data_IF_155662329471
#
_entry.id   IF_155662329471
#
_cell.length_a   1.000
_cell.length_b   1.000
_cell.length_c   1.000
_cell.angle_alpha   90.00
_cell.angle_beta   90.00
_cell.angle_gamma   90.00
#
_symmetry.space_group_name_H-M   'P 1'
#
loop_
_entity.id
_entity.type
_entity.pdbx_description
1 polymer ?
#
# COMPACT_ATOMS: atom_id res chain seq x y z
N UNK A 1 -47.19 -61.48 -0.20
CA UNK A 1 -47.24 -62.24 1.27
C UNK A 1 -46.07 -60.95 1.67
N UNK A 2 -46.48 -60.24 2.83
CA UNK A 2 -45.65 -59.43 3.46
C UNK A 2 -44.79 -59.70 4.83
N UNK A 3 -43.90 -59.99 4.96
CA UNK A 3 -43.24 -60.07 6.36
C UNK A 3 -42.46 -58.84 6.71
N UNK A 4 -42.94 -57.98 7.36
CA UNK A 4 -42.17 -56.71 8.57
C UNK A 4 -41.29 -57.63 9.44
N UNK A 5 -39.78 -57.11 9.59
CA UNK A 5 -39.31 -57.67 10.92
C UNK A 5 -38.93 -56.34 11.46
N UNK A 6 -39.32 -56.47 12.75
CA UNK A 6 -39.35 -55.45 13.67
C UNK A 6 -37.88 -55.56 14.39
N UNK A 7 -37.69 -54.57 14.89
CA UNK A 7 -35.96 -54.23 15.68
C UNK A 7 -36.76 -53.94 17.03
N UNK A 8 -36.66 -54.75 17.85
CA UNK A 8 -36.77 -54.68 19.05
C UNK A 8 -36.23 -55.66 20.17
N UNK A 9 -35.38 -55.95 20.75
CA UNK A 9 -34.87 -57.05 21.48
C UNK A 9 -33.16 -57.74 20.92
N UNK A 10 -32.56 -57.36 21.48
CA UNK A 10 -31.59 -57.28 22.54
C UNK A 10 -30.47 -56.65 23.43
N UNK A 11 -31.12 -56.38 24.36
CA UNK A 11 -30.12 -55.86 25.56
C UNK A 11 -30.32 -57.02 26.44
N UNK A 12 -29.30 -57.07 27.14
CA UNK A 12 -28.68 -57.94 28.73
C UNK A 12 -27.60 -58.51 28.49
N UNK A 13 -26.83 -58.64 29.01
CA UNK A 13 -25.96 -59.66 30.45
C UNK A 13 -24.19 -59.78 29.80
N UNK A 14 -23.12 -58.82 30.02
CA UNK A 14 -22.26 -59.57 31.01
C UNK A 14 -21.32 -58.78 31.88
N UNK A 15 -21.57 -58.96 33.29
CA UNK A 15 -20.78 -58.42 33.91
C UNK A 15 -19.42 -58.64 34.08
N UNK A 16 -18.50 -57.91 35.07
CA UNK A 16 -17.50 -57.95 35.45
C UNK A 16 -15.88 -58.24 35.48
N UNK A 17 -15.29 -57.46 35.08
CA UNK A 17 -14.16 -57.97 35.97
C UNK A 17 -12.82 -56.34 36.04
N UNK A 18 -12.61 -55.84 37.17
CA UNK A 18 -12.17 -54.77 37.26
C UNK A 18 -10.82 -55.01 37.26
N UNK A 19 -9.78 -54.57 37.35
CA UNK A 19 -8.29 -54.61 37.28
C UNK A 19 -8.26 -52.94 37.20
N UNK A 20 -6.97 -52.42 38.31
CA UNK A 20 -6.54 -51.31 37.97
C UNK A 20 -5.02 -51.31 37.37
N UNK A 21 -5.25 -50.59 35.82
CA UNK A 21 -4.08 -50.33 35.75
C UNK A 21 -3.42 -48.78 36.04
N UNK A 22 -2.14 -48.71 36.54
CA UNK A 22 -1.73 -47.31 37.16
C UNK A 22 -1.27 -46.52 36.00
N UNK A 23 -2.06 -45.33 36.68
CA UNK A 23 -1.87 -44.10 35.97
C UNK A 23 -0.20 -44.05 35.86
N UNK A 24 0.31 -43.84 34.37
CA UNK A 24 1.52 -43.11 33.80
C UNK A 24 0.96 -42.07 33.03
N UNK A 25 1.50 -40.91 33.49
CA UNK A 25 0.64 -39.68 33.15
C UNK A 25 1.82 -39.39 32.04
N UNK A 26 2.19 -40.07 30.60
CA UNK A 26 2.59 -39.02 29.97
C UNK A 26 1.85 -38.20 29.30
N UNK A 27 2.14 -37.06 30.41
CA UNK A 27 1.42 -35.49 29.68
C UNK A 27 2.72 -35.38 28.17
N UNK A 28 2.09 -35.73 27.22
CA UNK A 28 2.45 -35.51 25.67
C UNK A 28 1.85 -34.04 25.29
N UNK A 29 2.82 -32.90 26.00
CA UNK A 29 2.47 -31.68 25.68
C UNK A 29 2.46 -32.03 23.88
N UNK A 30 1.19 -32.24 23.59
CA UNK A 30 1.19 -32.08 22.08
C UNK A 30 2.16 -30.20 21.66
N UNK A 31 3.35 -30.73 21.15
CA UNK A 31 3.53 -29.33 20.24
C UNK A 31 2.69 -29.07 19.20
N UNK A 32 1.85 -28.15 19.91
CA UNK A 32 0.85 -27.79 18.98
C UNK A 32 1.92 -27.51 17.65
N UNK A 33 1.76 -28.13 16.47
CA UNK A 33 2.42 -27.84 15.21
C UNK A 33 1.47 -26.50 15.05
N UNK A 34 1.57 -25.31 15.14
CA UNK A 34 1.29 -23.88 14.74
C UNK A 34 0.99 -24.47 13.19
N UNK A 35 -0.28 -24.42 12.81
CA UNK A 35 -0.84 -24.79 11.43
C UNK A 35 -0.29 -23.44 10.63
N UNK A 36 0.48 -23.81 9.53
CA UNK A 36 1.05 -22.37 8.81
C UNK A 36 -0.25 -21.31 8.53
N UNK A 37 0.16 -20.62 9.28
CA UNK A 37 -0.59 -19.70 9.47
C UNK A 37 -0.97 -18.90 8.06
N UNK A 38 -2.50 -18.64 7.47
CA UNK A 38 -2.18 -18.24 5.70
C UNK A 38 -1.78 -16.82 5.87
N UNK A 39 -0.72 -16.49 4.94
CA UNK A 39 -0.37 -15.48 4.96
C UNK A 39 -0.71 -14.23 5.22
N UNK A 40 -0.87 -12.65 5.48
CA UNK A 40 -2.28 -12.06 5.35
C UNK A 40 -1.94 -11.14 3.91
N UNK A 41 -2.65 -11.18 2.95
CA UNK A 41 -2.68 -10.58 1.94
C UNK A 41 -2.60 -9.35 2.04
N UNK A 42 -1.90 -7.88 1.49
CA UNK A 42 -1.41 -6.90 1.37
C UNK A 42 -2.05 -5.95 0.18
N UNK A 43 -3.33 -5.35 -0.47
CA UNK A 43 -3.38 -5.03 -1.57
C UNK A 43 -2.25 -3.52 -1.53
N UNK A 44 -1.36 -4.00 -3.40
CA UNK A 44 -0.94 -3.06 -3.48
C UNK A 44 -0.83 -2.66 -5.17
N UNK A 45 -0.57 -1.49 -5.85
CA UNK A 45 -0.18 -1.17 -7.28
C UNK A 45 1.10 -1.39 -7.67
N UNK A 46 1.51 -1.50 -8.91
CA UNK A 46 2.89 -1.58 -9.09
C UNK A 46 3.75 -0.57 -9.44
N UNK A 47 3.56 0.39 -8.72
CA UNK A 47 4.54 1.72 -8.36
C UNK A 47 5.34 1.91 -7.26
N UNK A 48 6.51 2.28 -7.87
CA UNK A 48 7.24 2.79 -6.82
C UNK A 48 7.43 3.33 -5.13
N UNK A 49 6.11 3.99 -4.97
CA UNK A 49 5.22 4.30 -3.92
C UNK A 49 4.33 3.27 -3.01
N UNK A 50 5.20 2.05 -3.89
CA UNK A 50 4.76 0.52 -3.04
C UNK A 50 5.87 0.00 -2.72
N UNK A 51 7.19 -0.03 -2.93
CA UNK A 51 8.38 -0.63 -3.12
C UNK A 51 9.00 -1.25 -1.66
N UNK A 52 8.23 -0.41 -0.72
CA UNK A 52 8.77 -1.51 0.56
C UNK A 52 7.59 -2.63 0.95
N UNK A 53 6.71 -3.11 0.39
CA UNK A 53 5.63 -3.84 0.48
C UNK A 53 6.29 -4.81 0.09
N UNK A 54 6.63 -5.43 -1.29
CA UNK A 54 7.87 -6.51 -1.46
C UNK A 54 9.09 -6.70 -1.03
N UNK A 55 9.61 -5.08 -0.46
CA UNK A 55 11.03 -5.60 0.38
C UNK A 55 10.65 -6.78 1.75
N UNK A 56 9.47 -5.84 2.05
CA UNK A 56 9.31 -6.69 3.16
C UNK A 56 9.01 -7.90 2.88
N UNK A 57 8.13 -7.95 2.41
CA UNK A 57 7.40 -9.86 1.84
C UNK A 57 8.42 -10.91 1.77
N UNK A 58 9.84 -10.37 0.88
CA UNK A 58 10.55 -11.36 0.61
C UNK A 58 11.86 -11.11 1.69
N UNK A 59 12.17 -10.31 2.37
CA UNK A 59 12.62 -9.74 3.96
C UNK A 59 12.52 -10.84 4.94
N UNK A 60 10.90 -10.34 5.28
CA UNK A 60 10.34 -11.64 6.06
C UNK A 60 10.40 -13.22 5.61
N UNK A 61 10.36 -13.15 4.22
CA UNK A 61 10.76 -15.11 4.12
C UNK A 61 12.13 -15.29 3.99
N UNK A 62 13.07 -14.44 3.50
CA UNK A 62 14.43 -14.59 4.19
C UNK A 62 15.13 -14.76 5.88
N UNK A 63 14.29 -13.95 6.66
CA UNK A 63 14.19 -14.18 8.01
C UNK A 63 13.81 -15.22 8.43
N UNK A 64 12.30 -15.91 7.80
CA UNK A 64 11.71 -16.99 8.96
C UNK A 64 12.31 -18.17 8.22
N UNK A 65 13.34 -18.54 6.56
CA UNK A 65 14.13 -19.35 6.31
C UNK A 65 15.32 -19.29 6.90
N UNK A 66 16.03 -18.25 7.41
CA UNK A 66 16.91 -18.15 8.51
C UNK A 66 16.88 -18.75 9.67
N UNK A 67 15.91 -18.41 10.06
CA UNK A 67 14.95 -19.00 11.67
C UNK A 67 15.41 -17.35 12.08
N UNK A 68 15.51 -16.41 12.19
CA UNK A 68 15.63 -14.88 12.57
C UNK A 68 15.04 -14.17 12.78
N UNK A 69 13.88 -14.80 12.04
CA UNK A 69 12.20 -14.03 12.14
C UNK A 69 11.62 -13.74 13.79
N UNK A 70 11.23 -12.14 13.77
CA UNK A 70 11.07 -12.32 15.37
C UNK A 70 9.19 -13.09 15.73
N UNK A 71 8.67 -12.81 14.54
CA UNK A 71 7.50 -13.75 14.56
C UNK A 71 7.52 -14.65 13.11
N UNK A 72 6.15 -15.84 13.54
CA UNK A 72 6.10 -16.62 11.76
C UNK A 72 5.18 -16.25 11.12
N UNK A 73 4.15 -15.11 11.22
CA UNK A 73 3.59 -14.26 10.38
C UNK A 73 4.13 -14.48 8.86
N UNK A 74 3.46 -13.93 7.72
CA UNK A 74 4.02 -14.22 6.89
C UNK A 74 3.28 -13.05 6.22
N UNK A 75 3.93 -12.30 5.02
CA UNK A 75 3.21 -11.43 4.13
C UNK A 75 2.99 -11.65 2.79
N UNK A 76 2.03 -11.18 1.96
CA UNK A 76 1.96 -11.10 0.79
C UNK A 76 1.32 -10.23 -0.50
N UNK A 77 1.79 -10.01 -1.25
CA UNK A 77 1.77 -8.86 -2.52
C UNK A 77 0.75 -9.38 -3.00
N UNK A 78 -0.41 -8.54 -3.25
CA UNK A 78 -1.93 -8.58 -4.19
C UNK A 78 -1.60 -7.28 -5.07
N UNK A 79 -1.68 -7.77 -6.01
CA UNK A 79 -1.73 -6.49 -6.88
C UNK A 79 -2.78 -6.54 -7.85
N UNK A 80 -2.91 -4.55 -7.65
CA UNK A 80 -4.17 -3.97 -8.60
C UNK A 80 -3.58 -3.17 -9.47
N UNK A 81 -4.49 -2.72 -10.50
CA UNK A 81 -4.31 -1.62 -11.02
C UNK A 81 -5.23 -0.48 -10.84
N UNK A 82 -5.49 0.02 -9.56
CA UNK A 82 -6.10 0.86 -8.98
C UNK A 82 -6.45 0.96 -7.55
N UNK A 83 -6.21 2.42 -7.34
CA UNK A 83 -6.76 2.00 -5.47
C UNK A 83 -8.69 2.21 -5.33
N UNK A 84 -9.49 2.84 -6.87
CA UNK A 84 -10.82 1.80 -6.10
C UNK A 84 -10.52 0.43 -5.82
N UNK A 85 -9.78 -0.29 -6.85
CA UNK A 85 -10.46 -1.84 -6.32
C UNK A 85 -10.00 -2.29 -4.89
N UNK A 86 -8.45 -1.64 -4.24
CA UNK A 86 -8.51 -1.59 -3.37
C UNK A 86 -9.30 -1.62 -1.97
N UNK A 87 -9.71 -0.12 -2.00
CA UNK A 87 -10.73 -0.05 -1.70
C UNK A 87 -11.76 -0.48 -1.77
N UNK A 88 -12.62 -1.53 -2.93
CA UNK A 88 -13.50 -2.27 -2.92
C UNK A 88 -13.06 -3.29 -2.31
N UNK A 89 -11.82 -3.95 -1.78
CA UNK A 89 -11.39 -5.13 -1.15
C UNK A 89 -11.53 -5.25 0.13
N UNK A 90 -11.02 -3.94 0.05
CA UNK A 90 -10.74 -3.85 1.76
C UNK A 90 -12.82 -3.82 2.29
N UNK A 91 -13.29 -2.48 1.82
CA UNK A 91 -14.24 -2.68 2.48
C UNK A 91 -15.29 -3.75 2.02
N UNK A 92 -14.78 -5.02 1.11
CA UNK A 92 -15.93 -6.67 1.21
C UNK A 92 -14.94 -7.28 1.47
N UNK A 93 -13.93 -6.91 2.74
CA UNK A 93 -13.55 -8.03 4.08
C UNK A 93 -12.42 -8.92 2.79
N UNK A 94 -12.31 -8.81 1.54
CA UNK A 94 -11.56 -9.47 0.60
C UNK A 94 -10.07 -9.87 0.75
N UNK A 95 -9.52 -8.20 1.09
CA UNK A 95 -8.51 -8.10 2.21
C UNK A 95 -8.30 -7.38 2.81
N UNK A 96 -7.40 -7.35 4.09
CA UNK A 96 -7.29 -6.89 5.13
C UNK A 96 -6.46 -5.86 5.32
N UNK A 97 -5.01 -5.44 4.40
CA UNK A 97 -4.83 -4.38 4.25
C UNK A 97 -4.37 -4.08 2.95
N UNK A 98 -3.87 -3.14 3.24
CA UNK A 98 -3.23 -2.64 1.72
C UNK A 98 -3.32 -0.76 1.26
N UNK A 99 -2.01 -0.49 0.38
CA UNK A 99 -2.05 0.48 0.35
C UNK A 99 -2.81 1.67 -0.29
N UNK A 100 -3.14 2.58 0.80
CA UNK A 100 -4.25 3.74 -0.10
C UNK A 100 -3.66 5.31 0.15
N UNK A 101 -4.69 5.99 -0.92
CA UNK A 101 -3.85 7.57 -0.41
C UNK A 101 -4.82 7.96 0.97
N UNK A 102 -4.06 9.07 1.56
CA UNK A 102 -4.21 9.57 2.62
C UNK A 102 -5.60 10.25 2.91
N UNK A 103 -6.41 10.84 1.98
CA UNK A 103 -7.48 11.57 1.53
C UNK A 103 -8.57 10.52 1.39
N UNK A 104 -8.44 9.24 0.73
CA UNK A 104 -9.15 8.35 0.13
C UNK A 104 -9.49 7.82 1.69
N UNK A 105 -8.27 7.17 2.90
CA UNK A 105 -8.68 6.84 3.90
C UNK A 105 -9.46 7.78 4.55
N UNK A 106 -9.32 9.14 4.27
CA UNK A 106 -10.37 10.05 5.18
C UNK A 106 -11.34 10.73 4.63
N UNK A 107 -11.80 10.10 3.37
CA UNK A 107 -13.25 9.62 2.71
C UNK A 107 -13.65 8.76 3.29
N UNK A 108 -13.23 7.54 3.69
CA UNK A 108 -13.95 6.19 3.99
C UNK A 108 -14.03 6.43 5.46
N UNK A 109 -13.28 6.84 6.14
CA UNK A 109 -13.82 7.17 7.50
C UNK A 109 -14.54 8.10 7.73
N UNK A 110 -14.68 9.27 7.25
CA UNK A 110 -16.19 10.26 6.89
C UNK A 110 -17.29 8.94 6.92
N UNK A 111 -17.60 8.23 5.94
CA UNK A 111 -18.17 7.54 5.48
C UNK A 111 -18.41 6.15 6.36
N UNK A 112 -18.01 6.39 7.49
CA UNK A 112 -17.67 5.32 8.83
C UNK A 112 -17.43 3.68 8.14
N UNK A 113 -16.57 3.37 7.05
CA UNK A 113 -15.92 2.71 6.57
C UNK A 113 -14.87 2.11 8.01
N UNK A 114 -14.74 0.71 8.33
CA UNK A 114 -13.45 1.09 9.31
C UNK A 114 -12.23 0.21 9.26
N UNK A 115 -11.43 1.45 8.67
CA UNK A 115 -10.17 1.02 8.22
C UNK A 115 -9.32 2.84 8.93
N UNK A 116 -8.32 2.06 9.08
CA UNK A 116 -6.91 3.02 9.36
C UNK A 116 -5.93 2.99 9.16
N UNK A 117 -5.08 4.15 8.93
CA UNK A 117 -3.63 4.21 8.58
C UNK A 117 -2.76 4.10 9.40
N UNK A 118 -1.77 2.79 9.29
CA UNK A 118 -1.18 2.14 10.42
C UNK A 118 0.08 2.71 10.16
N UNK A 119 0.62 3.16 8.84
CA UNK A 119 2.08 3.21 8.87
C UNK A 119 2.36 3.97 7.25
N UNK A 120 2.79 4.61 7.21
CA UNK A 120 3.32 5.48 5.82
C UNK A 120 4.29 4.25 5.14
N UNK A 121 3.99 4.28 3.63
CA UNK A 121 4.79 3.21 2.94
C UNK A 121 6.21 3.95 2.42
N UNK A 122 5.82 5.44 1.96
CA UNK A 122 7.11 6.34 1.47
C UNK A 122 6.68 7.73 1.35
N UNK A 123 7.24 8.35 1.40
CA UNK A 123 7.27 10.02 0.71
C UNK A 123 7.77 10.38 -0.08
N UNK A 124 7.17 11.29 -1.28
CA UNK A 124 7.46 11.85 -2.52
C UNK A 124 7.04 11.13 -4.08
N UNK A 125 7.25 10.98 -4.72
CA UNK A 125 7.38 10.00 -5.92
C UNK A 125 6.50 10.34 -7.12
N UNK A 126 5.76 11.17 -7.02
CA UNK A 126 5.17 11.95 -8.16
C UNK A 126 5.79 12.79 -9.05
N UNK A 127 5.37 12.72 -10.74
CA UNK A 127 5.65 13.94 -11.57
C UNK A 127 4.63 14.31 -12.43
N UNK A 128 4.34 15.91 -12.44
CA UNK A 128 3.70 16.03 -13.95
C UNK A 128 4.73 15.56 -15.24
N UNK A 129 3.61 15.17 -15.77
CA UNK A 129 4.45 14.59 -17.34
C UNK A 129 3.72 15.32 -18.50
N UNK A 130 4.62 15.70 -19.18
CA UNK A 130 4.08 16.19 -21.03
C UNK A 130 4.94 16.03 -22.06
N UNK A 131 4.40 15.58 -23.01
CA UNK A 131 4.90 15.09 -24.78
C UNK A 131 6.11 15.98 -24.65
N UNK A 132 7.22 15.74 -25.07
CA UNK A 132 8.78 15.78 -25.53
C UNK A 132 8.93 17.45 -26.06
N UNK A 133 7.80 17.24 -26.81
CA UNK A 133 7.60 18.08 -27.98
C UNK A 133 6.46 19.48 -28.08
N UNK A 134 6.02 19.23 -26.47
CA UNK A 134 5.39 20.02 -25.91
C UNK A 134 5.90 21.48 -25.55
N UNK A 135 5.15 22.42 -26.25
CA UNK A 135 5.92 24.05 -25.81
C UNK A 135 5.11 24.04 -24.42
N UNK A 136 4.84 23.30 -23.61
CA UNK A 136 4.89 23.87 -22.18
C UNK A 136 5.73 23.50 -21.15
N UNK A 137 6.46 24.74 -20.76
CA UNK A 137 7.84 25.11 -19.95
C UNK A 137 7.30 25.67 -18.83
N UNK A 138 5.97 25.96 -18.05
CA UNK A 138 5.51 26.16 -16.72
C UNK A 138 4.49 25.52 -16.30
N UNK A 139 4.16 25.49 -15.24
CA UNK A 139 3.04 25.19 -15.21
C UNK A 139 1.35 25.60 -15.37
N UNK A 140 1.49 26.81 -15.82
CA UNK A 140 0.74 27.77 -15.94
C UNK A 140 -0.02 27.83 -17.34
N UNK A 141 1.00 26.80 -18.42
CA UNK A 141 0.90 26.55 -19.73
C UNK A 141 -0.05 25.28 -19.54
N UNK A 142 -0.21 24.78 -18.63
CA UNK A 142 -1.23 23.68 -18.36
C UNK A 142 -2.93 24.14 -19.16
N UNK A 143 -3.38 26.12 -19.12
CA UNK A 143 -4.92 26.17 -18.72
C UNK A 143 -5.11 25.49 -20.00
N UNK A 144 -6.35 25.24 -19.82
CA UNK A 144 -7.21 25.19 -20.83
C UNK A 144 -6.99 23.10 -21.10
N UNK A 145 -5.84 22.82 -20.35
CA UNK A 145 -5.69 21.84 -21.11
C UNK A 145 -6.22 20.35 -20.47
N UNK A 146 -6.31 19.06 -20.74
CA UNK A 146 -6.82 18.06 -20.21
C UNK A 146 -5.71 17.16 -19.30
N UNK A 147 -5.74 17.41 -18.19
CA UNK A 147 -4.47 16.56 -17.21
C UNK A 147 -5.35 15.42 -16.54
N UNK A 148 -4.72 14.37 -16.31
CA UNK A 148 -5.21 12.80 -16.05
C UNK A 148 -4.42 12.93 -14.67
N UNK A 149 -5.41 12.36 -13.74
CA UNK A 149 -4.79 11.95 -12.53
C UNK A 149 -5.25 10.79 -11.96
N UNK A 150 -4.54 10.32 -11.03
CA UNK A 150 -5.69 8.86 -10.48
C UNK A 150 -6.84 9.10 -9.67
N UNK A 151 -7.06 10.06 -9.22
CA UNK A 151 -8.54 10.49 -8.46
C UNK A 151 -8.33 11.85 -7.83
N UNK A 152 -9.13 12.33 -7.77
CA UNK A 152 -9.53 13.83 -6.52
C UNK A 152 -9.48 13.16 -5.52
N UNK A 153 -9.39 12.21 -4.65
CA UNK A 153 -8.99 12.21 -3.73
C UNK A 153 -7.60 11.27 -3.37
N UNK A 154 -6.95 11.61 -4.53
CA UNK A 154 -5.01 11.45 -4.60
C UNK A 154 -4.34 12.76 -3.87
N UNK A 155 -2.98 12.13 -3.45
CA UNK A 155 -2.55 13.51 -3.32
C UNK A 155 -2.03 14.37 -4.43
N UNK A 156 -1.86 13.65 -5.65
CA UNK A 156 -1.56 14.11 -6.89
C UNK A 156 -2.69 15.01 -7.34
N UNK A 157 -3.77 15.15 -6.76
CA UNK A 157 -4.72 16.15 -6.97
C UNK A 157 -4.34 17.34 -6.34
N UNK A 158 -4.40 17.33 -4.76
CA UNK A 158 -3.87 18.35 -3.77
C UNK A 158 -2.83 19.02 -4.33
N UNK A 159 -1.72 18.46 -5.17
CA UNK A 159 -0.23 18.78 -5.26
C UNK A 159 -1.05 19.85 -6.65
N UNK A 160 -1.81 19.70 -7.89
CA UNK A 160 -2.63 20.77 -9.26
C UNK A 160 -2.92 21.67 -7.72
N UNK A 161 -3.92 21.37 -7.23
CA UNK A 161 -4.62 22.76 -6.42
C UNK A 161 -3.50 23.24 -5.96
N UNK A 162 -2.60 23.14 -5.37
CA UNK A 162 -0.91 24.29 -4.76
C UNK A 162 -0.16 24.71 -5.77
N UNK A 163 -0.71 24.11 -7.14
CA UNK A 163 0.13 24.32 -8.36
C UNK A 163 -0.95 25.71 -8.71
N UNK A 164 -1.69 25.21 -8.92
CA UNK A 164 -3.47 26.08 -9.35
C UNK A 164 -2.67 27.30 -8.61
N UNK A 165 -3.13 26.92 -7.10
CA UNK A 165 -3.09 28.77 -6.29
C UNK A 165 -2.14 29.38 -6.73
N UNK A 166 -0.56 28.45 -6.71
CA UNK A 166 0.26 29.08 -6.84
C UNK A 166 0.43 30.31 -8.30
N UNK A 167 -0.03 29.79 -9.03
CA UNK A 167 -0.01 30.54 -10.43
C UNK A 167 -1.17 31.49 -10.65
N UNK A 168 -2.32 31.51 -9.38
CA UNK A 168 -3.83 32.08 -9.67
C UNK A 168 -4.56 31.84 -10.76
N UNK A 169 -4.62 30.34 -10.68
CA UNK A 169 -5.38 29.36 -11.20
C UNK A 169 -6.71 28.59 -10.05
N UNK A 170 -7.41 28.84 -10.74
CA UNK A 170 -8.57 27.70 -10.18
C UNK A 170 -8.91 26.45 -10.84
N UNK A 171 -9.23 24.92 -9.88
CA UNK A 171 -9.60 23.80 -10.75
C UNK A 171 -10.17 23.88 -12.46
N UNK A 172 -10.89 25.08 -12.45
CA UNK A 172 -11.96 25.36 -13.47
C UNK A 172 -10.52 25.57 -15.14
N UNK A 173 -9.92 26.03 -14.35
CA UNK A 173 -9.02 26.39 -15.70
C UNK A 173 -7.73 25.30 -15.87
N UNK A 174 -8.56 23.70 -15.74
CA UNK A 174 -7.91 22.32 -16.01
C UNK A 174 -8.78 21.93 -16.57
N UNK A 175 -8.97 20.45 -17.35
CA UNK A 175 -9.97 19.88 -17.62
C UNK A 175 -9.47 18.63 -17.13
N UNK A 176 -9.70 18.00 -15.98
CA UNK A 176 -9.44 17.08 -15.13
C UNK A 176 -10.12 15.64 -15.44
N UNK A 177 -9.31 14.44 -15.85
CA UNK A 177 -9.55 13.54 -16.06
C UNK A 177 -8.99 12.58 -15.13
N UNK A 178 -9.69 11.44 -14.55
CA UNK A 178 -9.62 10.57 -13.75
C UNK A 178 -9.45 9.62 -14.66
N UNK A 179 -8.12 9.10 -14.36
CA UNK A 179 -7.78 7.08 -15.08
C UNK A 179 -6.69 6.81 -14.13
N UNK A 180 -6.67 5.11 -14.22
CA UNK A 180 -5.62 4.65 -13.37
C UNK A 180 -4.21 4.58 -13.82
N UNK A 181 -3.17 5.17 -12.84
CA UNK A 181 -2.32 4.94 -13.13
C UNK A 181 -1.36 4.59 -14.87
N UNK A 182 -1.59 3.01 -14.80
CA UNK A 182 -1.02 2.46 -16.05
C UNK A 182 -1.17 2.91 -17.09
N UNK A 183 -2.68 3.45 -17.70
CA UNK A 183 -3.46 4.05 -18.55
C UNK A 183 -2.89 5.25 -19.18
N UNK A 184 -1.76 6.31 -18.21
CA UNK A 184 -1.91 7.78 -18.59
C UNK A 184 -0.38 7.64 -19.36
N UNK A 185 0.74 6.99 -19.27
CA UNK A 185 1.78 7.07 -20.76
C UNK A 185 0.82 7.18 -21.98
N UNK A 186 -0.09 6.00 -21.78
CA UNK A 186 -0.65 5.54 -23.64
C UNK A 186 -1.62 6.93 -23.38
N UNK A 187 -2.40 7.33 -23.02
CA UNK A 187 -3.47 8.60 -22.84
C UNK A 187 -2.58 9.93 -23.16
N UNK A 188 -1.31 10.08 -23.03
CA UNK A 188 -0.17 10.86 -23.15
C UNK A 188 0.03 11.07 -24.28
N UNK A 189 0.78 9.72 -24.83
CA UNK A 189 1.03 9.37 -26.35
C UNK A 189 0.16 9.66 -27.45
N UNK A 190 -0.79 8.83 -27.37
CA UNK A 190 -2.14 9.14 -27.76
C UNK A 190 -3.30 10.64 -28.17
N UNK A 191 -2.41 11.11 -27.31
CA UNK A 191 -2.89 12.73 -27.30
C UNK A 191 -4.86 12.75 -27.05
N UNK A 192 -4.84 12.11 -26.17
CA UNK A 192 -5.71 11.67 -25.07
C UNK A 192 -5.68 12.73 -23.96
N UNK A 193 -4.83 13.02 -23.40
CA UNK A 193 -4.29 13.60 -22.49
C UNK A 193 -3.28 14.71 -22.92
N UNK A 194 -3.22 16.37 -22.26
CA UNK A 194 -1.93 17.18 -22.80
C UNK A 194 -1.08 16.88 -21.20
N UNK A 195 -1.04 16.49 -20.60
CA UNK A 195 -0.54 16.36 -19.06
C UNK A 195 -0.88 15.00 -18.35
N UNK A 196 -0.46 14.38 -17.26
CA UNK A 196 -0.39 13.54 -16.20
C UNK A 196 0.04 13.66 -15.18
N UNK A 197 -0.71 14.12 -14.08
CA UNK A 197 0.08 13.55 -12.44
C UNK A 197 0.19 12.33 -11.99
N UNK A 198 0.84 11.46 -11.40
CA UNK A 198 0.81 10.23 -11.01
C UNK A 198 2.29 9.64 -10.54
N UNK A 199 2.12 8.94 -9.55
CA UNK A 199 3.21 8.17 -8.76
C UNK A 199 4.37 7.19 -9.83
N UNK A 200 5.31 7.51 -9.59
CA UNK A 200 6.67 6.70 -10.36
C UNK A 200 6.10 4.96 -10.63
N UNK A 201 6.51 4.49 -11.29
CA UNK A 201 7.36 4.16 -12.35
C UNK A 201 6.67 4.68 -13.92
N UNK A 202 5.42 5.51 -13.49
CA UNK A 202 4.97 6.16 -15.33
C UNK A 202 5.11 7.18 -15.72
N UNK A 203 5.71 8.25 -14.97
CA UNK A 203 6.47 9.24 -15.41
C UNK A 203 7.89 8.45 -16.08
N UNK A 204 8.92 7.81 -15.39
CA UNK A 204 9.83 6.89 -16.11
C UNK A 204 9.62 6.48 -17.23
N UNK A 205 8.64 5.16 -17.38
CA UNK A 205 8.56 4.65 -18.32
C UNK A 205 7.83 5.40 -19.81
N UNK A 206 7.07 6.98 -19.53
CA UNK A 206 6.92 7.47 -20.82
C UNK A 206 8.15 8.61 -21.45
N UNK A 207 9.53 9.03 -20.25
CA UNK A 207 10.70 9.85 -20.57
C UNK A 207 11.65 8.71 -21.04
N UNK A 208 11.64 7.46 -20.90
CA UNK A 208 12.27 5.63 -21.18
C UNK A 208 11.81 5.81 -22.48
N UNK A 209 10.73 5.91 -23.34
CA UNK A 209 10.01 5.74 -24.26
C UNK A 209 10.54 6.62 -25.16
N UNK A 210 10.99 7.89 -24.76
CA UNK A 210 11.41 9.23 -25.38
C UNK A 210 10.49 9.93 -25.79
N UNK A 211 9.40 9.64 -25.44
CA UNK A 211 8.36 10.87 -26.18
C UNK A 211 7.25 11.63 -25.18
N UNK A 212 8.38 11.79 -23.70
CA UNK A 212 7.69 12.67 -22.93
C UNK A 212 8.75 12.95 -22.14
N UNK A 213 8.58 14.39 -21.03
CA UNK A 213 9.19 14.95 -20.44
C UNK A 213 8.96 15.22 -19.46
N UNK A 214 9.60 15.42 -18.04
CA UNK A 214 8.60 16.13 -16.82
C UNK A 214 9.05 17.40 -16.75
N UNK A 215 7.68 17.82 -16.58
CA UNK A 215 6.69 19.04 -16.20
C UNK A 215 7.68 19.43 -15.26
N UNK A 216 7.01 19.04 -13.49
CA UNK A 216 7.26 19.47 -12.54
C UNK A 216 7.64 18.17 -11.81
N UNK A 217 8.65 18.19 -10.75
CA UNK A 217 8.40 17.29 -9.72
C UNK A 217 7.89 17.11 -8.58
N UNK A 218 7.01 16.52 -8.38
CA UNK A 218 6.33 16.96 -6.92
C UNK A 218 7.41 17.03 -5.43
N UNK A 219 8.21 16.44 -5.10
CA UNK A 219 9.09 16.41 -4.32
C UNK A 219 10.04 18.05 -4.15
N UNK A 220 10.64 18.95 -5.77
CA UNK A 220 10.93 19.94 -6.00
C UNK A 220 9.51 21.03 -5.57
N UNK A 221 8.44 20.95 -5.21
CA UNK A 221 7.11 22.02 -5.10
C UNK A 221 6.76 21.68 -3.54
N UNK A 222 6.81 20.25 -3.15
CA UNK A 222 5.98 20.14 -1.67
C UNK A 222 7.01 18.40 -1.34
N UNK A 223 8.33 19.15 -0.73
CA UNK A 223 9.05 18.20 0.33
C UNK A 223 8.62 17.24 0.78
N UNK A 224 9.11 16.14 1.10
CA UNK A 224 8.51 14.91 2.26
C UNK A 224 7.20 15.25 2.24
N UNK A 225 6.09 15.06 1.44
CA UNK A 225 4.93 15.07 2.00
C UNK A 225 4.57 13.84 1.58
N UNK A 226 3.44 13.32 1.79
CA UNK A 226 2.58 12.09 2.54
C UNK A 226 1.99 12.11 1.22
N UNK A 227 2.74 10.60 0.60
CA UNK A 227 1.59 9.96 -0.33
C UNK A 227 0.96 8.39 0.18
N UNK A 228 1.36 7.40 -0.59
CA UNK A 228 1.07 6.33 0.27
C UNK A 228 0.89 5.79 1.56
N UNK A 229 -0.35 5.41 1.68
CA UNK A 229 -0.33 4.67 3.44
C UNK A 229 -0.97 3.23 3.48
N UNK A 230 0.09 2.76 4.22
CA UNK A 230 -0.43 0.82 5.42
C UNK A 230 -1.77 1.42 5.66
N UNK A 231 -2.79 0.87 5.23
CA UNK A 231 -4.54 0.74 5.47
C UNK A 231 -4.79 -0.35 6.37
N UNK A 232 -5.08 -0.23 7.45
CA UNK A 232 -5.48 -2.16 8.04
C UNK A 232 -7.05 -1.77 8.34
N UNK A 233 -7.64 -2.73 8.16
CA UNK A 233 -9.25 -2.91 8.98
C UNK A 233 -8.86 -2.73 10.34
N UNK A 234 -10.04 -2.29 10.91
CA UNK A 234 -10.23 -2.14 12.60
C UNK A 234 -10.35 -3.36 12.72
N UNK A 235 -11.29 -4.32 12.19
CA UNK A 235 -11.01 -5.63 12.84
C UNK A 235 -9.81 -6.20 12.81
N UNK A 236 -8.93 -6.11 11.87
CA UNK A 236 -7.55 -7.10 12.20
C UNK A 236 -7.22 -5.85 13.44
N UNK A 237 -6.82 -4.87 13.42
CA UNK A 237 -6.35 -4.16 14.33
C UNK A 237 -6.07 -4.83 15.91
N UNK A 238 -7.93 -5.05 16.42
CA UNK A 238 -8.80 -5.43 17.12
C UNK A 238 -8.44 -6.84 17.72
N UNK A 239 -8.35 -7.79 16.34
CA UNK A 239 -8.42 -9.08 16.77
C UNK A 239 -6.98 -9.63 16.59
N UNK A 240 -5.65 -9.00 16.06
CA UNK A 240 -4.61 -9.94 15.62
C UNK A 240 -3.56 -8.23 15.73
N UNK A 241 -3.50 -6.89 16.77
CA UNK A 241 -2.88 -6.40 16.88
C UNK A 241 -1.15 -6.65 16.41
N UNK A 242 -0.90 -7.99 17.02
CA UNK A 242 0.64 -8.75 17.12
C UNK A 242 1.26 -8.50 15.29
N UNK A 243 0.30 -9.32 14.11
CA UNK A 243 0.01 -9.45 12.89
C UNK A 243 0.17 -7.76 12.57
N UNK A 244 -0.57 -7.21 12.90
CA UNK A 244 -0.11 -5.58 11.93
C UNK A 244 0.72 -5.00 12.68
N UNK A 245 1.51 -5.22 14.00
CA UNK A 245 2.49 -4.76 14.66
C UNK A 245 3.92 -5.15 13.82
N UNK A 246 3.95 -6.68 13.52
CA UNK A 246 4.82 -7.34 13.03
C UNK A 246 4.75 -6.47 11.20
N UNK A 247 3.87 -6.51 10.67
CA UNK A 247 3.43 -5.53 9.58
C UNK A 247 4.12 -4.46 9.49
N UNK A 248 4.44 -3.82 10.17
CA UNK A 248 4.59 -2.22 10.55
C UNK A 248 5.57 -2.22 10.72
N UNK A 249 6.30 -3.09 11.62
CA UNK A 249 8.19 -3.13 11.84
C UNK A 249 8.93 -3.53 10.38
N UNK A 250 7.91 -4.67 9.34
CA UNK A 250 8.94 -5.19 8.41
C UNK A 250 8.75 -4.10 7.32
N UNK A 251 7.50 -3.56 7.52
CA UNK A 251 7.46 -2.02 6.46
C UNK A 251 8.59 -0.74 6.94
N UNK A 252 8.58 -0.59 8.48
CA UNK A 252 9.39 0.46 8.49
C UNK A 252 11.23 -0.10 8.20
N UNK A 253 11.42 -1.57 8.63
CA UNK A 253 12.48 -2.14 8.51
C UNK A 253 13.18 -1.77 6.75
N UNK A 254 12.11 -2.18 5.55
CA UNK A 254 12.27 -2.12 4.41
C UNK A 254 12.71 -0.24 3.88
N UNK A 255 11.82 0.17 4.92
CA UNK A 255 12.11 2.06 4.12
C UNK A 255 13.45 2.11 4.68
N UNK A 256 13.72 1.61 5.85
CA UNK A 256 15.20 1.88 6.05
C UNK A 256 16.47 1.23 5.12
N UNK A 257 15.89 0.15 5.18
CA UNK A 257 16.90 -0.73 4.36
C UNK A 257 16.94 -0.13 2.69
N UNK A 258 15.78 0.38 2.08
CA UNK A 258 16.16 1.00 0.95
C UNK A 258 16.70 2.35 0.72
N UNK A 259 16.81 3.01 1.53
CA UNK A 259 17.59 4.52 2.06
C UNK A 259 18.80 4.19 2.59
N UNK A 260 19.30 3.08 2.81
CA UNK A 260 20.74 2.76 3.73
C UNK A 260 21.69 2.78 2.73
N UNK A 261 21.51 2.28 0.97
CA UNK A 261 22.31 2.22 0.44
C UNK A 261 21.93 2.39 -0.99
N UNK A 262 23.01 2.48 -2.05
CA UNK A 262 22.25 2.49 -3.52
C UNK A 262 22.12 0.92 -3.67
N UNK A 263 22.99 -0.16 -3.58
CA UNK A 263 22.95 -1.50 -3.70
C UNK A 263 21.54 -1.81 -3.12
N UNK A 264 20.85 -1.73 -1.80
CA UNK A 264 19.66 -1.73 -1.44
C UNK A 264 18.81 -1.97 -2.29
N UNK A 265 18.92 -0.45 -3.26
CA UNK A 265 17.17 -0.16 -3.96
C UNK A 265 17.89 -0.83 -5.42
N UNK A 266 18.99 -1.16 -5.77
CA UNK A 266 19.33 -2.08 -6.65
C UNK A 266 18.49 -3.34 -6.50
N UNK A 267 18.85 -4.30 -5.37
CA UNK A 267 18.28 -5.34 -4.88
C UNK A 267 16.95 -5.62 -5.06
N UNK A 268 16.26 -4.09 -4.64
CA UNK A 268 14.87 -3.65 -4.61
C UNK A 268 14.23 -3.69 -5.91
N UNK A 269 14.65 -3.09 -6.79
CA UNK A 269 14.73 -3.06 -8.25
C UNK A 269 14.44 -4.15 -8.92
N UNK A 270 15.43 -5.04 -9.08
CA UNK A 270 15.54 -6.75 -9.09
C UNK A 270 14.50 -8.09 -8.39
N UNK A 271 14.16 -7.39 -7.25
CA UNK A 271 12.85 -7.66 -6.38
C UNK A 271 11.40 -7.62 -7.17
N UNK A 272 11.39 -6.27 -7.53
CA UNK A 272 9.93 -5.78 -7.14
C UNK A 272 9.70 -5.95 -9.05
N UNK A 273 10.68 -5.56 -9.79
CA UNK A 273 10.27 -6.21 -11.20
C UNK A 273 10.08 -7.43 -11.45
N UNK A 274 10.49 -8.48 -10.78
CA UNK A 274 9.99 -9.82 -11.09
C UNK A 274 8.09 -10.09 -11.20
N UNK A 275 7.66 -11.30 -11.58
CA UNK A 275 6.29 -11.38 -11.69
C UNK A 275 5.46 -11.40 -10.35
N UNK A 276 6.41 -11.89 -9.72
CA UNK A 276 4.86 -12.03 -8.23
C UNK A 276 4.95 -10.85 -7.56
N UNK A 277 5.51 -9.48 -8.20
CA UNK A 277 5.04 -8.40 -7.81
C UNK A 277 4.87 -7.23 -8.97
N UNK A 278 5.62 -6.28 -9.14
CA UNK A 278 5.05 -4.93 -10.50
C UNK A 278 5.37 -5.71 -11.84
N UNK A 279 5.86 -6.38 -12.17
CA UNK A 279 6.36 -7.15 -13.38
C UNK A 279 6.12 -5.87 -14.43
N UNK A 280 7.41 -5.20 -14.73
CA UNK A 280 7.91 -4.06 -14.97
C UNK A 280 9.29 -4.39 -15.31
N UNK A 281 9.95 -3.90 -16.53
CA UNK A 281 11.01 -3.78 -16.77
C UNK A 281 11.98 -2.59 -15.87
N UNK A 282 13.19 -3.48 -14.95
CA UNK A 282 14.15 -3.46 -14.47
C UNK A 282 14.70 -1.98 -14.44
N UNK A 283 14.73 -2.13 -15.94
CA UNK A 283 15.53 -0.94 -15.93
C UNK A 283 14.51 0.73 -16.04
N UNK A 284 13.54 0.23 -16.36
CA UNK A 284 12.45 1.54 -16.10
C UNK A 284 12.49 2.14 -14.66
N UNK A 285 12.23 0.41 -13.62
CA UNK A 285 12.53 1.42 -12.41
C UNK A 285 13.78 1.30 -11.60
N UNK A 286 15.07 1.26 -12.04
CA UNK A 286 16.13 1.76 -11.94
C UNK A 286 16.50 3.44 -12.31
N UNK A 287 15.89 3.53 -13.68
CA UNK A 287 15.43 5.08 -14.21
C UNK A 287 15.28 5.91 -12.60
N UNK A 288 14.38 4.92 -12.04
CA UNK A 288 13.34 5.83 -11.39
C UNK A 288 14.27 6.27 -9.86
N UNK A 289 15.02 5.22 -9.48
CA UNK A 289 16.00 5.11 -8.19
C UNK A 289 16.94 5.63 -8.51
N UNK A 290 17.55 6.00 -9.66
CA UNK A 290 18.59 6.90 -10.00
C UNK A 290 18.74 8.65 -10.44
N UNK A 291 17.52 8.66 -10.85
CA UNK A 291 16.94 9.92 -11.93
C UNK A 291 16.14 10.63 -10.78
N UNK A 292 15.87 11.95 -10.33
CA UNK A 292 17.08 11.48 -9.15
C UNK A 292 17.47 10.58 -7.91
N UNK A 293 18.17 10.13 -7.19
CA UNK A 293 18.21 9.10 -6.49
C UNK A 293 17.05 9.23 -5.21
N UNK A 294 16.35 10.86 -4.99
CA UNK A 294 15.50 10.91 -3.64
C UNK A 294 14.58 11.36 -4.68
N UNK A 295 14.23 10.77 -5.96
CA UNK A 295 12.89 11.28 -6.33
C UNK A 295 11.26 10.27 -5.56
N UNK A 296 12.32 9.41 -4.62
CA UNK A 296 11.46 8.54 -4.15
C UNK A 296 12.15 8.59 -2.93
N UNK A 297 11.44 8.72 -1.25
CA UNK A 297 12.48 8.36 -0.46
C UNK A 297 11.14 7.23 0.76
N UNK A 298 11.89 6.53 1.48
CA UNK A 298 11.46 5.47 2.18
C UNK A 298 12.00 5.20 3.86
N UNK A 299 12.67 5.92 3.95
CA UNK A 299 13.63 6.11 5.29
C UNK A 299 12.84 6.51 6.43
N UNK A 300 11.86 7.62 5.94
CA UNK A 300 11.20 9.13 7.11
C UNK A 300 9.46 8.17 6.75
N UNK A 301 9.39 7.32 7.62
CA UNK A 301 8.01 7.18 7.62
C UNK A 301 7.34 7.07 8.96
N UNK A 302 7.97 8.41 9.42
CA UNK A 302 7.21 8.53 10.59
C UNK A 302 5.56 9.55 10.43
N UNK A 303 4.62 8.99 11.32
CA UNK A 303 3.29 9.42 11.30
C UNK A 303 3.22 11.03 12.08
N UNK A 304 3.66 12.23 11.46
CA UNK A 304 3.47 13.47 11.76
C UNK A 304 1.76 14.06 11.63
N UNK A 305 1.34 14.09 12.72
CA UNK A 305 -0.22 14.61 13.44
C UNK A 305 -0.29 15.99 11.57
N UNK A 306 0.68 16.80 11.91
CA UNK A 306 0.40 18.10 11.49
C UNK A 306 0.66 17.87 9.88
N UNK A 307 1.29 16.88 9.71
CA UNK A 307 1.32 16.61 7.82
C UNK A 307 0.02 16.19 7.56
N UNK A 308 -0.85 15.28 8.52
CA UNK A 308 -1.77 14.62 7.99
C UNK A 308 -3.22 16.12 8.19
N UNK A 309 -3.13 16.82 9.16
CA UNK A 309 -3.94 17.94 9.78
C UNK A 309 -3.59 18.73 8.14
N UNK A 310 -2.42 19.28 7.42
CA UNK A 310 -2.37 19.76 6.40
C UNK A 310 -3.08 18.64 4.89
N UNK A 311 -3.38 17.98 5.33
CA UNK A 311 -3.99 17.01 3.93
C UNK A 311 -4.91 16.57 3.99
N UNK A 312 -5.91 17.40 5.28
CA UNK A 312 -7.15 16.99 5.91
C UNK A 312 -7.53 18.81 5.51
N UNK A 313 -7.36 19.68 5.40
CA UNK A 313 -7.46 21.11 4.92
C UNK A 313 -7.52 21.26 3.51
N UNK A 314 -6.30 20.43 3.05
CA UNK A 314 -5.93 20.80 1.65
C UNK A 314 -6.83 19.79 1.24
N UNK A 315 -7.47 18.52 1.68
CA UNK A 315 -9.15 18.07 0.83
C UNK A 315 -10.07 19.07 1.37
N UNK A 316 -10.49 19.55 2.26
CA UNK A 316 -11.59 20.65 2.31
C UNK A 316 -11.73 21.73 1.47
N UNK A 317 -10.27 21.85 1.35
CA UNK A 317 -10.24 23.34 0.30
C UNK A 317 -10.19 22.95 -1.35
N UNK A 318 -10.03 21.59 -1.70
CA UNK A 318 -10.20 20.87 -2.67
C UNK A 318 -12.24 20.75 -2.87
N UNK A 319 -12.68 20.15 -1.68
CA UNK A 319 -14.21 20.09 -1.67
C UNK A 319 -14.11 18.39 -2.03
N UNK A 320 -13.14 17.88 -1.60
CA UNK A 320 -13.12 16.58 -1.84
C UNK A 320 -13.95 15.51 -0.07
N UNK A 321 -13.38 16.47 1.21
CA UNK A 321 -13.77 16.27 2.55
C UNK A 321 -14.54 17.58 2.44
N UNK A 322 -16.02 17.22 3.45
CA UNK A 322 -17.01 18.49 3.86
C UNK A 322 -16.94 19.39 4.96
N UNK A 323 -15.95 18.43 5.67
CA UNK A 323 -16.10 18.84 7.38
C UNK A 323 -14.73 18.33 7.93
N UNK A 324 -13.89 17.98 8.94
CA UNK A 324 -12.99 17.88 9.53
C UNK A 324 -13.46 16.68 10.29
N UNK A 325 -12.78 15.68 9.76
CA UNK A 325 -12.68 14.34 10.49
C UNK A 325 -11.35 14.53 11.52
N UNK A 326 -11.70 14.23 12.93
CA UNK A 326 -10.83 14.00 13.96
C UNK A 326 -9.61 12.45 13.71
N UNK A 327 -8.22 13.05 13.80
CA UNK A 327 -7.02 12.57 13.44
C UNK A 327 -7.37 10.82 13.89
N UNK A 328 -8.02 10.32 15.12
CA UNK A 328 -7.88 9.45 15.54
C UNK A 328 -9.26 8.42 14.70
N UNK A 329 -9.51 9.38 13.86
CA UNK A 329 -10.87 8.18 13.08
C UNK A 329 -10.34 7.32 12.18
N UNK A 330 -9.14 8.10 11.26
CA UNK A 330 -8.80 7.41 10.13
C UNK A 330 -7.40 7.12 10.61
N UNK A 331 -6.46 7.42 11.59
CA UNK A 331 -5.05 6.95 12.03
C UNK A 331 -5.28 6.41 13.36
N UNK A 332 -4.26 5.36 13.18
CA UNK A 332 -3.67 4.54 14.86
C UNK A 332 -2.25 4.18 14.58
N UNK A 333 -1.64 5.14 15.07
CA UNK A 333 -0.29 5.64 14.88
C UNK A 333 0.68 4.78 16.09
N UNK A 334 -0.26 4.43 16.87
CA UNK A 334 0.28 3.39 18.02
C UNK A 334 1.26 2.07 17.44
N UNK A 335 1.08 1.67 16.45
CA UNK A 335 2.50 0.80 15.93
C UNK A 335 3.92 1.52 15.39
N UNK A 336 3.56 2.49 14.69
CA UNK A 336 4.67 3.16 14.02
C UNK A 336 5.34 3.59 15.28
N UNK A 337 4.59 4.43 16.54
CA UNK A 337 5.57 4.42 18.07
C UNK A 337 6.05 3.41 18.80
N UNK A 338 5.41 2.34 18.76
CA UNK A 338 5.98 1.46 19.13
C UNK A 338 6.60 0.29 18.08
N UNK A 339 7.16 0.84 16.96
CA UNK A 339 7.87 0.07 15.90
C UNK A 339 9.62 -0.17 16.09
N UNK A 340 9.59 -1.32 16.28
CA UNK A 340 10.97 -1.99 16.48
C UNK A 340 11.09 -2.23 14.78
N UNK A 341 11.91 -1.68 13.76
CA UNK A 341 12.32 -1.74 12.68
C UNK A 341 12.89 -3.11 12.30
N UNK A 342 12.47 -4.39 11.28
CA UNK A 342 12.71 -5.84 11.34
C UNK A 342 14.18 -5.15 10.34
N UNK A 343 14.84 -6.28 11.14
CA UNK A 343 16.37 -6.37 9.74
C UNK A 343 16.09 -7.03 8.60
N UNK A 344 16.46 -6.62 7.29
CA UNK A 344 16.11 -7.34 6.14
C UNK A 344 16.97 -7.71 5.73
N UNK A 345 17.15 -9.15 6.05
CA UNK A 345 18.93 -9.78 5.37
C UNK A 345 18.66 -10.29 4.13
N UNK A 346 18.69 -9.21 2.43
CA UNK A 346 18.73 -9.37 1.71
C UNK A 346 20.30 -9.18 1.11
#
# INVERSE_FOLDING_TARGET
>A
MSLTLNRRHLLQAAVSAALPLALAGCSSRKEETIADEEPLIVGGLPVTCNLTLPVACIGKEAALKAGTAPTKFRFEYSKYSGWPEIKESLMSNRIQAGYMLAPLVMDLADKKIPVKIVSLGHRSGAVIMVKKDSTYEKFADLKGKRVAIPSRFAVDFLFLRKMLARENMTPADLQIIEMPPPDMPAALYADAVDAYCTGEPFGAAAQSAGYARVLRMTRDEWRNYICCCLTVREELIQSRPELVQDLVNSIQGAGNWLDATHDNRNKAVAIASGKKFFNQDPKILQFVMDNPTDRVTYGDLRMIREEFEDLMRLSMEAGTIKHEIPYEKYIEDRFVRAATASTIPL
#
